data_IF_057120236079
#
_entry.id   IF_057120236079
#
_cell.length_a   1.000
_cell.length_b   1.000
_cell.length_c   1.000
_cell.angle_alpha   90.00
_cell.angle_beta   90.00
_cell.angle_gamma   90.00
#
_symmetry.space_group_name_H-M   'P 1'
#
loop_
_entity.id
_entity.type
_entity.pdbx_description
1 polymer ?
#
# COMPACT_ATOMS: atom_id res chain seq x y z
N UNK A 1 -21.16 29.04 -1.40
CA UNK A 1 -21.48 28.80 -3.09
C UNK A 1 -22.45 27.87 -3.45
N UNK A 2 -22.98 27.89 -4.19
CA UNK A 2 -24.10 26.72 -4.79
C UNK A 2 -24.26 26.86 -6.18
N UNK A 3 -24.89 25.82 -6.76
CA UNK A 3 -24.52 25.80 -7.92
C UNK A 3 -25.67 24.95 -8.58
N UNK A 4 -26.58 25.04 -9.57
CA UNK A 4 -27.92 24.34 -10.15
C UNK A 4 -27.47 23.77 -10.97
N UNK A 5 -27.83 22.32 -10.55
CA UNK A 5 -27.89 21.04 -11.42
C UNK A 5 -29.47 20.52 -11.76
N UNK A 6 -29.67 19.90 -12.88
CA UNK A 6 -30.96 19.83 -13.00
C UNK A 6 -32.17 20.34 -12.25
N UNK A 7 -31.98 21.72 -12.45
CA UNK A 7 -33.22 22.70 -12.16
C UNK A 7 -33.02 22.63 -10.76
N UNK A 8 -32.17 22.03 -9.92
CA UNK A 8 -31.88 22.41 -8.41
C UNK A 8 -30.68 22.74 -7.81
N UNK A 9 -30.54 23.70 -6.96
CA UNK A 9 -29.41 24.26 -6.35
C UNK A 9 -29.05 23.15 -4.99
N UNK A 10 -27.74 23.07 -5.28
CA UNK A 10 -26.82 21.91 -4.54
C UNK A 10 -25.90 23.05 -3.96
N UNK A 11 -25.14 22.99 -2.70
CA UNK A 11 -24.34 23.83 -1.96
C UNK A 11 -23.23 22.49 -2.56
N UNK A 12 -22.32 23.96 -2.81
CA UNK A 12 -20.57 23.54 -2.55
C UNK A 12 -19.86 22.16 -1.69
N UNK A 13 -20.43 22.08 -0.52
CA UNK A 13 -19.88 20.97 0.38
C UNK A 13 -20.50 19.64 -0.17
N UNK A 14 -21.67 19.83 -0.68
CA UNK A 14 -22.07 18.33 -1.32
C UNK A 14 -21.97 17.83 -2.52
N UNK A 15 -21.12 18.83 -2.97
CA UNK A 15 -20.64 18.24 -4.23
C UNK A 15 -19.05 17.71 -4.25
N UNK A 16 -18.12 18.44 -3.44
CA UNK A 16 -17.40 18.20 -2.55
C UNK A 16 -17.16 16.83 -2.45
N UNK A 17 -18.42 16.21 -1.54
CA UNK A 17 -18.64 15.29 -0.32
C UNK A 17 -18.65 13.87 -1.61
N UNK A 18 -19.51 14.32 -2.46
CA UNK A 18 -20.40 13.30 -3.09
C UNK A 18 -19.08 13.24 -4.19
N UNK A 19 -17.83 13.96 -4.60
CA UNK A 19 -16.82 13.26 -5.52
C UNK A 19 -16.09 13.05 -5.18
N UNK A 20 -15.81 13.13 -3.56
CA UNK A 20 -14.46 12.78 -2.57
C UNK A 20 -15.23 10.64 -2.54
N UNK A 21 -16.50 11.13 -1.73
CA UNK A 21 -17.43 9.86 -1.76
C UNK A 21 -17.28 8.36 -3.00
N UNK A 22 -17.43 9.06 -4.16
CA UNK A 22 -17.47 8.49 -5.36
C UNK A 22 -16.28 7.95 -5.61
N UNK A 23 -14.78 8.88 -5.32
CA UNK A 23 -13.53 8.29 -5.89
C UNK A 23 -13.31 7.38 -4.56
N UNK A 24 -14.17 7.24 -3.29
CA UNK A 24 -13.46 6.49 -2.32
C UNK A 24 -14.55 5.21 -3.00
N UNK A 25 -15.49 5.25 -3.07
CA UNK A 25 -16.31 4.06 -3.38
C UNK A 25 -15.44 3.58 -4.53
N UNK A 26 -15.47 4.08 -5.68
CA UNK A 26 -14.39 3.45 -6.75
C UNK A 26 -13.11 2.94 -6.61
N UNK A 27 -12.51 3.61 -5.73
CA UNK A 27 -11.29 2.97 -4.81
C UNK A 27 -11.55 1.84 -3.65
N UNK A 28 -12.39 1.57 -3.03
CA UNK A 28 -13.03 0.58 -2.43
C UNK A 28 -13.30 -0.46 -3.69
N UNK A 29 -13.97 -0.05 -4.39
CA UNK A 29 -14.16 -1.69 -5.26
C UNK A 29 -12.61 -2.37 -6.10
N UNK A 30 -12.16 -1.68 -6.25
CA UNK A 30 -10.74 -2.03 -6.56
C UNK A 30 -9.80 -2.83 -5.79
N UNK A 31 -10.22 -2.24 -4.52
CA UNK A 31 -9.35 -2.78 -3.14
C UNK A 31 -9.99 -4.31 -2.30
N UNK A 32 -11.43 -4.49 -3.63
CA UNK A 32 -12.23 -5.65 -2.84
C UNK A 32 -12.00 -7.03 -3.46
N UNK A 33 -10.81 -7.21 -4.12
CA UNK A 33 -10.49 -8.10 -4.51
C UNK A 33 -10.24 -9.48 -4.01
N UNK A 34 -10.19 -10.82 -4.45
CA UNK A 34 -10.46 -11.87 -3.36
C UNK A 34 -9.29 -11.92 -2.34
N UNK A 35 -9.86 -12.57 -1.47
CA UNK A 35 -9.09 -12.94 -0.22
C UNK A 35 -7.26 -13.11 -0.27
N UNK A 36 -7.03 -13.25 -1.69
CA UNK A 36 -5.20 -13.49 -1.77
C UNK A 36 -4.62 -11.93 -2.30
N UNK A 37 -5.05 -10.95 -2.05
CA UNK A 37 -4.81 -9.98 -2.42
C UNK A 37 -4.50 -8.94 -1.61
N UNK A 38 -3.84 -9.41 -0.79
CA UNK A 38 -3.28 -8.52 0.80
C UNK A 38 -2.10 -7.27 -0.44
N UNK A 39 -2.58 -6.40 -0.28
CA UNK A 39 -1.49 -5.40 -0.21
C UNK A 39 -1.59 -4.20 -1.15
N UNK A 40 -2.80 -3.58 -0.93
CA UNK A 40 -2.27 -1.61 -1.21
C UNK A 40 -3.28 -0.76 -1.25
N UNK A 41 -3.65 0.41 -0.41
CA UNK A 41 -2.59 0.92 0.85
C UNK A 41 -3.23 1.50 2.06
N UNK A 42 -2.54 2.32 2.71
CA UNK A 42 -2.60 3.35 3.94
C UNK A 42 -2.88 2.07 5.39
N UNK A 43 -1.99 2.23 5.66
CA UNK A 43 -2.37 2.73 7.48
C UNK A 43 -1.58 1.25 8.19
N UNK A 44 -1.54 -0.04 7.84
CA UNK A 44 -0.91 -0.60 8.65
C UNK A 44 0.59 -1.96 8.58
N UNK A 45 1.44 -1.99 8.88
CA UNK A 45 2.86 -2.36 8.84
C UNK A 45 2.05 -3.88 8.49
N UNK A 46 2.33 -4.78 7.24
CA UNK A 46 1.99 -5.85 7.43
C UNK A 46 3.15 -6.73 7.68
N UNK A 47 3.65 -7.27 9.00
CA UNK A 47 4.90 -8.47 8.68
C UNK A 47 5.25 -9.04 7.72
N UNK A 48 5.64 -8.60 7.02
CA UNK A 48 7.44 -9.19 7.15
C UNK A 48 8.20 -10.46 6.71
N UNK A 49 7.00 -11.21 6.09
CA UNK A 49 7.16 -12.04 5.62
C UNK A 49 6.97 -13.13 4.34
N UNK A 50 6.62 -11.73 3.07
CA UNK A 50 6.46 -12.26 1.86
C UNK A 50 6.68 -11.29 0.18
N UNK A 51 7.72 -10.37 0.71
CA UNK A 51 7.69 -9.50 -0.57
C UNK A 51 9.16 -9.16 -0.49
N UNK A 52 10.04 -10.06 -0.43
CA UNK A 52 11.81 -9.87 -1.47
C UNK A 52 11.39 -9.84 -2.50
N UNK A 53 11.46 -8.00 -2.68
CA UNK A 53 11.71 -7.82 -4.48
C UNK A 53 12.83 -8.75 -5.15
N UNK A 54 12.11 -9.01 -6.39
CA UNK A 54 13.45 -9.56 -7.21
C UNK A 54 14.79 -9.23 -6.78
N UNK A 55 15.75 -10.19 -6.37
CA UNK A 55 17.17 -9.62 -6.30
C UNK A 55 17.47 -9.78 -7.75
N UNK A 56 18.08 -8.44 -8.80
CA UNK A 56 18.08 -7.99 -9.84
C UNK A 56 19.24 -7.68 -9.64
N UNK A 57 20.25 -8.56 -9.54
CA UNK A 57 22.08 -8.39 -9.84
C UNK A 57 22.28 -8.62 -11.35
N UNK A 58 23.67 -7.91 -11.42
CA UNK A 58 24.25 -8.23 -12.69
C UNK A 58 25.50 -9.04 -12.83
N UNK A 59 25.57 -9.69 -11.91
CA UNK A 59 26.64 -10.90 -11.42
C UNK A 59 25.87 -11.73 -10.55
N UNK A 60 26.58 -13.50 -10.57
CA UNK A 60 26.23 -14.44 -9.45
C UNK A 60 27.08 -13.52 -8.18
N UNK A 61 27.89 -13.28 -8.51
CA UNK A 61 28.56 -12.46 -7.20
C UNK A 61 28.18 -12.32 -6.36
N UNK A 62 27.43 -10.88 -6.77
CA UNK A 62 26.54 -9.87 -5.82
C UNK A 62 25.48 -10.23 -5.90
N UNK A 63 24.43 -11.32 -6.40
CA UNK A 63 23.14 -12.19 -5.58
C UNK A 63 23.76 -12.65 -4.51
N UNK A 64 25.11 -13.27 -4.60
CA UNK A 64 25.51 -14.26 -3.28
C UNK A 64 26.04 -13.05 -2.02
N UNK A 65 26.46 -11.87 -2.47
CA UNK A 65 26.59 -11.18 -0.90
C UNK A 65 25.06 -10.54 -0.91
N UNK A 66 24.34 -10.17 -1.58
CA UNK A 66 22.75 -9.67 -1.14
C UNK A 66 21.85 -10.79 -0.22
N UNK A 67 21.91 -11.67 -0.49
CA UNK A 67 21.45 -13.04 0.18
C UNK A 67 22.34 -12.79 1.53
N UNK A 68 23.83 -13.18 1.64
CA UNK A 68 24.53 -12.87 2.56
C UNK A 68 24.01 -11.79 3.60
N UNK A 69 23.85 -10.73 3.27
CA UNK A 69 23.76 -9.19 3.86
C UNK A 69 21.96 -9.30 4.34
N UNK A 70 21.41 -10.47 3.87
CA UNK A 70 19.54 -10.06 3.93
C UNK A 70 19.89 -11.35 5.23
N UNK A 71 20.47 -12.24 4.82
CA UNK A 71 20.07 -13.36 6.06
C UNK A 71 20.83 -13.13 7.36
N UNK A 72 22.14 -12.41 6.98
CA UNK A 72 22.79 -11.46 8.39
C UNK A 72 21.76 -10.25 8.97
N UNK A 73 20.90 -9.87 8.44
CA UNK A 73 20.64 -8.93 8.96
C UNK A 73 19.01 -8.98 9.56
N UNK A 74 18.67 -10.59 9.12
CA UNK A 74 16.91 -11.14 9.88
C UNK A 74 17.62 -11.73 10.64
N UNK A 75 18.94 -11.88 10.81
CA UNK A 75 19.70 -12.77 11.87
C UNK A 75 19.68 -11.82 13.16
N UNK A 76 19.96 -10.98 12.97
CA UNK A 76 20.39 -9.56 14.13
C UNK A 76 19.30 -8.92 14.72
N UNK A 77 18.28 -8.71 13.77
CA UNK A 77 16.21 -7.79 13.97
C UNK A 77 16.07 -8.67 15.21
N UNK A 78 16.36 -9.97 15.54
CA UNK A 78 15.64 -10.80 16.34
C UNK A 78 16.12 -10.73 17.66
N UNK A 79 17.60 -10.25 17.80
CA UNK A 79 18.22 -10.35 19.15
C UNK A 79 18.67 -8.66 20.03
N UNK A 80 18.78 -7.57 19.14
CA UNK A 80 19.53 -6.77 19.40
C UNK A 80 18.47 -5.73 19.81
N UNK A 81 17.29 -5.79 19.59
CA UNK A 81 16.16 -4.54 19.99
C UNK A 81 15.41 -4.83 21.08
N UNK A 82 16.07 -5.33 21.87
CA UNK A 82 15.43 -6.18 23.62
C UNK A 82 16.74 -5.87 24.56
N UNK A 83 18.08 -5.44 24.22
CA UNK A 83 18.90 -4.98 26.09
C UNK A 83 19.15 -3.61 25.62
#
# INVERSE_FOLDING_TARGET
MSYTIAGRKILNEHIALAVLGAYGAIAATQMGGSKEAKAAASGASPDAKANDPPINASSSDEEAFIKQFLAEAEGKEGADRLV
#
